data_IF_327966957962
#
_entry.id   IF_327966957962
#
_cell.length_a   1.000
_cell.length_b   1.000
_cell.length_c   1.000
_cell.angle_alpha   90.00
_cell.angle_beta   90.00
_cell.angle_gamma   90.00
#
_symmetry.space_group_name_H-M   'P 1'
#
loop_
_entity.id
_entity.type
_entity.pdbx_description
1 polymer ?
#
# COMPACT_ATOMS: atom_id res chain seq x y z
N UNK A 1 -3.79 -1.75 -11.33
CA UNK A 1 -3.44 -1.58 -9.79
C UNK A 1 -2.23 -0.58 -10.25
N UNK A 2 -2.74 0.76 -8.51
CA UNK A 2 -2.39 1.94 -8.32
C UNK A 2 -0.98 1.56 -8.11
N UNK A 3 -0.11 3.52 -7.57
CA UNK A 3 0.94 3.38 -7.56
C UNK A 3 1.23 3.19 -6.26
N UNK A 4 2.84 2.45 -6.08
CA UNK A 4 3.02 2.41 -4.47
C UNK A 4 3.84 3.12 -4.14
N UNK A 5 3.65 4.31 -3.09
CA UNK A 5 4.35 5.48 -2.53
C UNK A 5 5.19 4.74 -1.32
N UNK A 6 6.42 5.28 -0.89
CA UNK A 6 7.75 5.23 -0.13
C UNK A 6 6.86 6.06 0.86
N UNK A 7 6.60 6.29 2.25
CA UNK A 7 6.83 7.04 3.03
C UNK A 7 8.07 6.95 3.78
N UNK A 8 8.70 8.28 4.07
CA UNK A 8 9.57 8.59 4.77
C UNK A 8 9.50 8.66 6.26
N UNK A 9 8.39 9.73 6.71
CA UNK A 9 7.95 9.57 7.80
C UNK A 9 6.53 9.16 8.11
N UNK A 10 5.77 9.45 9.44
CA UNK A 10 4.86 9.18 9.45
C UNK A 10 3.69 9.89 8.86
N UNK A 11 2.68 9.29 8.31
CA UNK A 11 1.32 9.82 7.51
C UNK A 11 0.61 10.93 8.75
N UNK A 12 0.84 11.73 8.64
CA UNK A 12 -0.18 13.27 8.98
C UNK A 12 -1.49 13.22 8.19
N UNK A 13 -2.43 13.77 8.60
CA UNK A 13 -3.35 14.44 7.79
C UNK A 13 -3.36 15.45 6.41
N UNK A 14 -2.49 16.02 6.91
CA UNK A 14 -2.06 17.19 5.75
C UNK A 14 -1.36 16.54 4.90
N UNK A 15 -0.61 15.78 5.30
CA UNK A 15 0.42 14.58 4.10
C UNK A 15 -0.02 13.99 3.15
N UNK A 16 -0.79 13.16 3.52
CA UNK A 16 -2.49 12.91 3.21
C UNK A 16 -2.54 13.64 2.14
N UNK A 17 -3.12 15.07 2.47
CA UNK A 17 -3.71 15.63 1.18
C UNK A 17 -2.81 15.91 0.18
N UNK A 18 -1.66 16.28 0.71
CA UNK A 18 -0.37 16.80 -0.26
C UNK A 18 -0.33 15.19 -1.47
N UNK A 19 -0.37 14.11 -0.80
CA UNK A 19 0.22 13.06 -1.50
C UNK A 19 -1.11 12.36 -2.20
N UNK A 20 -2.32 13.01 -2.01
CA UNK A 20 -3.50 12.07 -2.84
C UNK A 20 -3.65 12.68 -4.13
N UNK A 21 -3.54 14.03 -4.44
CA UNK A 21 -3.78 14.77 -5.84
C UNK A 21 -2.86 14.29 -6.49
N UNK A 22 -1.59 14.44 -6.33
CA UNK A 22 -0.22 14.78 -7.02
C UNK A 22 0.00 12.76 -7.68
N UNK A 23 -0.79 12.13 -6.55
CA UNK A 23 -0.40 10.64 -7.27
C UNK A 23 -1.43 9.95 -7.81
N UNK A 24 -2.56 10.63 -7.34
CA UNK A 24 -4.22 9.99 -7.76
C UNK A 24 -4.83 10.75 -9.50
N UNK A 25 -4.37 11.70 -9.44
CA UNK A 25 -4.64 12.15 -11.02
C UNK A 25 -4.13 12.18 -11.78
N UNK A 26 -2.93 11.57 -11.35
CA UNK A 26 -1.34 11.28 -12.85
C UNK A 26 -2.08 9.51 -13.17
N UNK A 27 -2.39 8.99 -11.95
CA UNK A 27 -3.19 7.90 -12.27
C UNK A 27 -4.25 7.50 -13.06
N UNK A 28 -5.15 8.27 -12.64
CA UNK A 28 -6.62 8.30 -13.05
C UNK A 28 -6.77 8.05 -14.84
N UNK A 29 -5.92 9.04 -15.36
CA UNK A 29 -6.72 8.86 -16.72
C UNK A 29 -6.01 7.47 -17.38
N UNK A 30 -5.11 6.54 -16.63
CA UNK A 30 -4.21 5.60 -17.08
C UNK A 30 -5.30 4.07 -16.88
N UNK A 31 -6.11 4.15 -15.45
CA UNK A 31 -6.68 3.36 -15.14
C UNK A 31 -8.27 3.42 -15.51
N UNK A 32 -9.08 4.78 -15.91
CA UNK A 32 -10.39 5.01 -15.67
C UNK A 32 -10.04 6.06 -17.06
N UNK A 33 -9.93 5.52 -18.17
CA UNK A 33 -9.66 6.24 -18.97
C UNK A 33 -12.24 6.82 -19.32
N UNK A 34 -12.88 6.26 -18.75
CA UNK A 34 -14.10 6.52 -18.71
C UNK A 34 -14.53 7.15 -17.90
N UNK A 35 -12.96 8.17 -17.05
CA UNK A 35 -13.81 9.56 -15.76
C UNK A 35 -14.70 8.59 -14.85
N UNK A 36 -14.95 7.72 -14.70
CA UNK A 36 -15.66 6.73 -13.80
C UNK A 36 -14.66 6.47 -12.28
N UNK A 37 -13.94 6.48 -12.22
CA UNK A 37 -12.91 5.93 -10.65
C UNK A 37 -13.32 5.65 -9.82
N UNK A 38 -13.51 4.30 -9.72
CA UNK A 38 -14.14 3.99 -7.74
C UNK A 38 -12.76 4.58 -6.84
N UNK A 39 -12.72 5.42 -5.76
CA UNK A 39 -11.63 5.23 -5.10
C UNK A 39 -11.98 3.97 -3.10
N UNK A 40 -11.06 3.26 -3.21
CA UNK A 40 -11.32 2.42 -2.24
C UNK A 40 -10.36 2.96 -0.86
N UNK A 41 -10.51 3.41 -0.16
CA UNK A 41 -9.58 3.58 0.74
C UNK A 41 -9.98 3.16 2.34
N UNK A 42 -9.15 2.59 3.30
CA UNK A 42 -9.06 2.07 4.15
C UNK A 42 -9.91 2.53 4.94
N UNK A 43 -9.98 2.24 6.60
CA UNK A 43 -10.85 2.64 7.85
C UNK A 43 -10.27 2.82 8.97
N UNK A 44 -8.48 3.37 8.79
CA UNK A 44 -7.67 4.15 9.66
C UNK A 44 -8.18 5.31 10.47
N UNK A 45 -8.50 5.22 11.74
CA UNK A 45 -9.22 6.57 12.34
C UNK A 45 -8.34 7.99 11.98
N UNK A 46 -7.52 8.12 12.33
CA UNK A 46 -6.90 9.38 11.71
C UNK A 46 -7.05 9.92 10.02
N UNK A 47 -6.44 8.74 9.78
CA UNK A 47 -6.58 9.22 8.38
C UNK A 47 -7.95 9.82 7.04
N UNK A 48 -9.08 8.86 7.24
CA UNK A 48 -10.31 8.37 7.34
C UNK A 48 -11.33 9.78 6.86
N UNK A 49 -11.41 10.55 8.44
CA UNK A 49 -11.85 12.06 8.41
C UNK A 49 -11.28 12.87 7.14
N UNK A 50 -10.04 13.27 7.05
CA UNK A 50 -9.34 14.15 6.32
C UNK A 50 -9.61 13.65 4.92
N UNK A 51 -9.37 12.49 4.75
CA UNK A 51 -9.62 12.10 3.08
C UNK A 51 -10.83 11.48 2.69
N UNK A 52 -12.42 11.65 3.79
CA UNK A 52 -13.37 11.32 3.16
C UNK A 52 -13.92 13.07 2.80
N UNK A 53 -13.35 14.12 3.70
CA UNK A 53 -13.68 15.56 3.47
C UNK A 53 -13.06 15.36 1.88
N UNK A 54 -11.76 15.23 1.92
CA UNK A 54 -11.33 15.89 0.27
C UNK A 54 -11.88 14.88 -0.82
N UNK A 55 -12.34 13.51 -0.59
CA UNK A 55 -13.43 12.84 -1.32
C UNK A 55 -14.69 13.20 -1.76
N UNK A 56 -15.22 13.93 -1.04
CA UNK A 56 -16.76 14.62 -0.69
C UNK A 56 -16.50 15.64 -1.61
N UNK A 57 -15.44 16.71 -1.31
CA UNK A 57 -15.18 17.86 -2.23
C UNK A 57 -14.59 17.46 -4.03
N UNK A 58 -14.48 16.42 -3.84
CA UNK A 58 -13.99 16.55 -5.30
C UNK A 58 -14.89 14.93 -6.04
N UNK A 59 -16.32 14.61 -5.26
CA UNK A 59 -17.26 13.71 -6.00
C UNK A 59 -17.56 13.99 -6.94
N UNK A 60 -17.23 15.28 -8.22
CA UNK A 60 -17.62 15.20 -9.26
C UNK A 60 -16.63 14.18 -10.31
N UNK A 61 -15.49 13.85 -9.62
CA UNK A 61 -14.21 13.45 -10.72
C UNK A 61 -14.05 12.10 -9.85
N UNK A 62 -14.25 11.75 -8.76
CA UNK A 62 -14.09 10.38 -7.70
C UNK A 62 -15.47 9.79 -7.19
N UNK A 63 -15.68 8.55 -7.69
CA UNK A 63 -17.03 7.94 -6.92
C UNK A 63 -16.24 7.45 -5.75
N UNK A 64 -16.86 7.92 -4.23
CA UNK A 64 -16.46 7.17 -3.63
C UNK A 64 -16.72 5.65 -3.69
N UNK A 65 -15.71 4.38 -3.18
CA UNK A 65 -16.44 3.10 -3.09
C UNK A 65 -17.45 2.85 -2.05
N UNK A 66 -18.64 2.76 -2.01
CA UNK A 66 -18.93 2.18 -0.77
C UNK A 66 -19.19 1.23 -0.05
N UNK A 67 -18.29 0.66 0.80
CA UNK A 67 -17.39 -0.73 1.39
C UNK A 67 -18.51 -0.08 2.43
N UNK A 68 -19.83 -2.37 2.30
CA UNK A 68 -20.69 -2.71 3.47
C UNK A 68 -20.15 -2.78 4.77
N UNK A 69 -20.21 -2.28 5.95
CA UNK A 69 -19.35 -2.19 7.37
C UNK A 69 -19.10 -3.67 7.77
N UNK A 70 -19.73 -4.46 7.44
CA UNK A 70 -19.48 -6.19 7.50
C UNK A 70 -18.47 -7.08 6.41
N UNK A 71 -17.57 -6.36 5.72
CA UNK A 71 -16.86 -6.42 4.88
C UNK A 71 -15.57 -5.89 5.24
N UNK A 72 -14.95 -6.60 6.18
CA UNK A 72 -13.13 -6.56 6.24
C UNK A 72 -12.36 -7.26 5.22
N UNK A 73 -13.04 -8.01 4.62
CA UNK A 73 -12.78 -8.99 3.57
C UNK A 73 -12.47 -8.56 1.67
N UNK A 74 -13.32 -7.16 2.61
CA UNK A 74 -12.92 -6.79 0.86
C UNK A 74 -12.43 -5.66 -0.01
N UNK A 75 -11.23 -5.44 1.29
CA UNK A 75 -10.19 -4.60 1.45
C UNK A 75 -8.99 -4.91 0.73
N UNK A 76 -8.89 -5.21 -0.72
CA UNK A 76 -7.72 -5.40 -1.39
C UNK A 76 -6.52 -4.85 -1.29
N UNK A 77 -6.65 -3.33 -0.43
CA UNK A 77 -5.27 -3.50 0.20
C UNK A 77 -4.37 -4.08 1.78
N UNK A 78 -5.58 -4.83 2.20
CA UNK A 78 -5.24 -5.57 3.13
C UNK A 78 -4.36 -6.82 2.24
N UNK A 79 -4.58 -7.66 1.55
CA UNK A 79 -4.61 -8.47 0.62
C UNK A 79 -3.22 -8.64 0.18
N UNK A 80 -3.11 -6.83 -0.68
CA UNK A 80 -1.74 -6.68 -1.52
C UNK A 80 -0.63 -5.98 0.12
N UNK A 81 -0.71 -5.72 1.11
CA UNK A 81 -0.34 -5.83 2.17
C UNK A 81 0.47 -6.76 2.47
N UNK A 82 -0.10 -7.86 2.89
CA UNK A 82 -0.26 -9.39 3.27
C UNK A 82 0.67 -10.20 1.98
N UNK A 83 0.49 -9.55 0.80
CA UNK A 83 1.67 -10.32 0.01
C UNK A 83 2.56 -9.39 -0.27
N UNK A 84 3.03 -8.49 0.13
CA UNK A 84 4.05 -7.34 0.09
C UNK A 84 4.85 -7.73 1.15
N UNK A 85 4.97 -8.01 2.58
CA UNK A 85 5.04 -8.48 3.85
C UNK A 85 5.66 -10.03 3.33
N UNK A 86 5.06 -11.21 3.00
CA UNK A 86 5.29 -12.03 2.68
C UNK A 86 6.71 -12.26 1.71
N UNK A 87 6.46 -11.46 0.64
CA UNK A 87 7.67 -11.12 -0.45
C UNK A 87 8.62 -10.46 0.29
N UNK A 88 8.74 -9.54 1.11
CA UNK A 88 9.88 -9.20 1.96
C UNK A 88 10.28 -10.40 3.22
N UNK A 89 9.27 -11.30 3.40
CA UNK A 89 9.96 -11.42 4.57
C UNK A 89 10.98 -12.93 4.24
N UNK A 90 10.13 -13.65 3.08
CA UNK A 90 10.61 -14.42 2.20
C UNK A 90 12.35 -14.03 1.87
N UNK A 91 12.46 -12.88 1.15
CA UNK A 91 13.96 -12.38 1.01
C UNK A 91 14.48 -12.67 1.85
N UNK A 92 13.89 -11.59 3.35
CA UNK A 92 14.89 -11.73 4.45
C UNK A 92 15.82 -13.11 5.20
N UNK A 93 14.85 -14.40 4.60
CA UNK A 93 14.85 -15.53 4.64
C UNK A 93 15.78 -16.21 3.80
N UNK A 94 15.70 -15.63 2.61
CA UNK A 94 16.89 -16.61 1.60
C UNK A 94 18.57 -15.71 1.84
N UNK A 95 18.36 -14.55 2.88
CA UNK A 95 19.61 -13.85 2.69
C UNK A 95 20.24 -14.03 3.65
N UNK A 96 19.43 -14.53 5.32
CA UNK A 96 19.76 -15.11 6.23
C UNK A 96 20.51 -16.89 6.04
N UNK A 97 19.31 -17.23 4.95
CA UNK A 97 20.67 -18.89 4.97
C UNK A 97 21.46 -18.82 4.23
N UNK A 98 22.27 -17.76 3.93
CA UNK A 98 23.20 -17.63 2.78
C UNK A 98 24.16 -17.47 3.82
N UNK A 99 23.99 -16.71 4.86
CA UNK A 99 25.03 -16.31 6.22
C UNK A 99 25.53 -17.67 6.77
N UNK A 100 24.78 -18.78 6.98
CA UNK A 100 24.86 -19.94 7.61
C UNK A 100 25.87 -21.08 7.35
N UNK A 101 26.59 -20.72 5.78
CA UNK A 101 27.95 -21.56 5.41
C UNK A 101 28.94 -21.01 5.15
N UNK A 102 29.39 -20.66 6.38
CA UNK A 102 30.41 -20.20 6.45
C UNK A 102 31.55 -21.52 6.23
N UNK A 103 32.70 -21.92 5.44
CA UNK A 103 33.25 -23.40 5.69
C UNK A 103 33.80 -23.40 7.12
N UNK A 104 33.38 -24.59 7.67
CA UNK A 104 34.01 -25.39 8.25
C UNK A 104 35.61 -25.77 7.97
N UNK A 105 36.83 -24.80 7.96
CA UNK A 105 38.44 -25.65 7.76
C UNK A 105 38.28 -26.76 8.23
N UNK A 106 37.55 -28.15 7.27
CA UNK A 106 38.59 -29.59 7.72
C UNK A 106 39.73 -29.20 8.08
N UNK A 107 40.39 -29.33 9.36
CA UNK A 107 41.39 -29.82 9.90
C UNK A 107 41.83 -30.77 9.76
N UNK A 108 42.55 -31.38 8.55
CA UNK A 108 42.85 -32.51 8.31
C UNK A 108 44.84 -32.79 9.49
N UNK A 109 44.30 -34.04 10.20
CA UNK A 109 45.12 -34.49 10.58
C UNK A 109 46.86 -35.17 9.96
N UNK A 110 47.81 -34.48 10.37
CA UNK A 110 48.93 -35.62 10.60
C UNK A 110 49.78 -34.94 11.99
#
# INVERSE_FOLDING_TARGET
MGPLIRLETTLTGDRYLSILPDNLYSFMPIVHSDGLGQFQQDNATPHSRVATKWLQEHSSDFRPFYRPPKSPEMNIIEDIRDALLLAVEKREITTSHSYGFVDCPVGFTV
#
